data_IF_521339934073
#
_entry.id   IF_521339934073
#
_cell.length_a   1.000
_cell.length_b   1.000
_cell.length_c   1.000
_cell.angle_alpha   90.00
_cell.angle_beta   90.00
_cell.angle_gamma   90.00
#
_symmetry.space_group_name_H-M   'P 1'
#
loop_
_entity.id
_entity.type
_entity.pdbx_description
1 polymer ?
#
# COMPACT_ATOMS: atom_id res chain seq x y z
N UNK A 1 46.24 -6.17 -1.39
CA UNK A 1 46.71 -5.38 -2.25
C UNK A 1 46.26 -4.03 -1.06
N UNK A 2 47.56 -3.59 -0.71
CA UNK A 2 47.39 -2.47 0.14
C UNK A 2 47.34 -0.76 -0.46
N UNK A 3 45.87 -0.64 -0.92
CA UNK A 3 45.52 0.56 -1.38
C UNK A 3 46.14 1.93 -0.72
N UNK A 4 47.23 2.47 -1.00
CA UNK A 4 47.35 3.94 0.03
C UNK A 4 46.54 4.40 -1.24
N UNK A 5 45.63 5.58 -0.37
CA UNK A 5 45.24 6.83 -0.70
C UNK A 5 46.00 7.83 -0.99
N UNK A 6 45.96 8.51 -2.04
CA UNK A 6 46.34 9.76 -2.52
C UNK A 6 46.57 10.78 -1.06
N UNK A 7 47.82 11.46 -1.18
CA UNK A 7 47.85 12.76 -0.30
C UNK A 7 46.86 13.47 -0.08
N UNK A 8 46.16 14.08 -1.10
CA UNK A 8 44.82 14.91 -1.31
C UNK A 8 43.54 14.20 -1.24
N UNK A 9 43.56 12.75 -0.90
CA UNK A 9 42.24 12.05 -1.00
C UNK A 9 41.95 11.96 0.41
N UNK A 10 40.83 12.22 0.86
CA UNK A 10 40.34 11.97 2.69
C UNK A 10 39.69 10.52 2.78
N UNK A 11 40.62 9.80 3.38
CA UNK A 11 39.70 8.37 3.78
C UNK A 11 38.44 8.35 3.59
N UNK A 12 38.29 7.39 1.82
CA UNK A 12 37.11 7.35 1.81
C UNK A 12 36.48 6.32 2.39
N UNK A 13 35.97 6.41 3.50
CA UNK A 13 34.80 5.19 4.03
C UNK A 13 34.51 4.10 2.73
N UNK A 14 34.76 3.00 3.26
CA UNK A 14 34.06 1.97 2.67
C UNK A 14 32.85 2.29 2.86
N UNK A 15 31.69 2.10 2.67
CA UNK A 15 30.05 2.25 2.93
C UNK A 15 29.32 3.23 1.94
N UNK A 16 29.57 4.00 1.63
CA UNK A 16 28.60 5.18 0.43
C UNK A 16 28.06 4.28 -0.25
N UNK A 17 28.25 2.98 -0.07
CA UNK A 17 27.01 2.70 -1.48
C UNK A 17 26.75 1.17 -0.69
N UNK A 18 26.60 0.72 0.55
CA UNK A 18 25.88 -0.44 1.15
C UNK A 18 24.48 -0.68 0.68
N UNK A 19 23.95 0.18 0.36
CA UNK A 19 22.61 0.06 0.00
C UNK A 19 22.56 0.03 -1.83
N UNK A 20 23.63 0.01 -2.46
CA UNK A 20 24.15 0.06 -3.94
C UNK A 20 23.41 1.76 -4.62
N UNK A 21 24.32 2.06 -5.65
CA UNK A 21 24.06 3.58 -6.15
C UNK A 21 22.58 3.53 -6.85
N UNK A 22 21.89 3.91 -6.04
CA UNK A 22 20.45 4.42 -6.10
C UNK A 22 19.52 3.35 -5.23
N UNK A 23 19.90 2.43 -3.91
CA UNK A 23 19.28 1.46 -3.39
C UNK A 23 18.00 2.70 -2.83
N UNK A 24 18.44 3.73 -2.11
CA UNK A 24 17.41 4.19 -1.38
C UNK A 24 15.98 5.02 -2.40
N UNK A 25 16.68 5.66 -3.85
CA UNK A 25 15.84 5.81 -4.99
C UNK A 25 15.14 4.90 -5.45
N UNK A 26 15.44 3.93 -5.61
CA UNK A 26 14.53 2.67 -6.17
C UNK A 26 13.88 2.07 -5.18
N UNK A 27 13.98 1.58 -3.76
CA UNK A 27 13.11 1.68 -2.27
C UNK A 27 11.86 2.85 -2.66
N UNK A 28 12.38 4.33 -2.82
CA UNK A 28 11.14 5.30 -2.89
C UNK A 28 10.18 5.11 -3.82
N UNK A 29 11.00 4.29 -5.31
CA UNK A 29 10.34 4.63 -6.45
C UNK A 29 9.12 3.03 -6.27
N UNK A 30 9.42 1.88 -5.63
CA UNK A 30 8.77 0.84 -5.57
C UNK A 30 7.48 0.69 -4.02
N UNK A 31 7.93 1.99 -3.62
CA UNK A 31 7.01 2.67 -2.35
C UNK A 31 5.81 3.25 -3.00
N UNK A 32 6.05 4.20 -4.14
CA UNK A 32 5.16 4.62 -4.76
C UNK A 32 4.26 4.05 -5.50
N UNK A 33 4.51 2.91 -6.22
CA UNK A 33 4.20 1.98 -7.19
C UNK A 33 3.26 1.08 -6.18
N UNK A 34 3.41 0.66 -5.26
CA UNK A 34 2.75 -0.20 -3.66
C UNK A 34 1.67 0.80 -3.28
N UNK A 35 1.62 2.35 -2.94
CA UNK A 35 1.04 3.10 -3.26
C UNK A 35 0.16 3.74 -3.87
N UNK A 36 0.09 3.31 -4.96
CA UNK A 36 -0.64 3.68 -6.32
C UNK A 36 -1.98 2.08 -6.44
N UNK A 37 -1.17 1.24 -6.40
CA UNK A 37 -1.79 0.00 -6.38
C UNK A 37 -2.92 0.28 -5.15
N UNK A 38 -2.83 0.25 -4.20
CA UNK A 38 -3.14 -0.02 -2.93
C UNK A 38 -4.72 1.38 -3.26
N UNK A 39 -4.39 2.48 -3.99
CA UNK A 39 -4.91 3.26 -4.45
C UNK A 39 -6.21 3.00 -4.93
N UNK A 40 -5.41 2.41 -5.88
CA UNK A 40 -6.47 1.82 -7.50
C UNK A 40 -7.04 0.83 -6.56
N UNK A 41 -7.16 -0.28 -5.78
CA UNK A 41 -7.42 -1.47 -5.48
C UNK A 41 -8.52 -0.83 -4.87
N UNK A 42 -8.45 -0.04 -3.72
CA UNK A 42 -9.36 0.80 -2.73
C UNK A 42 -10.55 1.19 -3.49
N UNK A 43 -10.26 2.24 -4.60
CA UNK A 43 -10.97 2.85 -5.72
C UNK A 43 -12.21 1.39 -6.02
N UNK A 44 -11.86 0.72 -6.69
CA UNK A 44 -12.39 -0.40 -7.45
C UNK A 44 -13.73 -1.05 -6.91
N UNK A 45 -13.02 -1.03 -5.55
CA UNK A 45 -14.10 -1.50 -4.17
C UNK A 45 -15.10 -0.66 -3.73
N UNK A 46 -14.51 0.75 -3.45
CA UNK A 46 -15.47 1.46 -2.91
C UNK A 46 -16.79 2.07 -3.75
N UNK A 47 -16.46 2.16 -5.00
CA UNK A 47 -17.76 2.48 -5.92
C UNK A 47 -18.67 1.65 -6.00
N UNK A 48 -18.70 0.20 -5.80
CA UNK A 48 -20.01 -0.82 -6.38
C UNK A 48 -20.50 -1.06 -4.64
N UNK A 49 -19.80 -1.15 -3.81
CA UNK A 49 -20.26 -1.05 -2.08
C UNK A 49 -20.62 -0.48 -0.93
N UNK A 50 -21.38 0.70 -1.85
CA UNK A 50 -22.57 1.64 -1.07
C UNK A 50 -23.99 0.76 -1.19
N UNK A 51 -23.83 -0.46 -1.07
CA UNK A 51 -25.05 -1.61 -1.10
C UNK A 51 -25.31 -1.31 0.84
N UNK A 52 -26.30 -0.38 0.81
CA UNK A 52 -27.06 -0.19 2.16
C UNK A 52 -27.36 -1.61 2.71
N UNK A 53 -26.80 -2.24 3.62
CA UNK A 53 -26.97 -3.12 4.12
C UNK A 53 -28.29 -3.74 4.87
N UNK A 54 -29.11 -2.45 5.10
CA UNK A 54 -29.74 -2.17 5.54
C UNK A 54 -31.28 -2.55 4.68
N UNK A 55 -31.04 -2.64 3.53
CA UNK A 55 -31.56 -2.86 2.23
C UNK A 55 -32.43 -4.56 2.52
N UNK A 56 -31.55 -5.09 2.68
CA UNK A 56 -31.28 -6.97 3.23
C UNK A 56 -32.22 -7.35 4.48
N UNK A 57 -31.83 -6.81 5.14
CA UNK A 57 -31.80 -6.48 6.84
C UNK A 57 -34.04 -6.04 6.59
N UNK A 58 -33.94 -5.04 6.32
CA UNK A 58 -35.53 -4.65 6.14
C UNK A 58 -36.22 -5.29 5.36
N UNK A 59 -35.97 -6.26 4.34
CA UNK A 59 -36.66 -7.33 3.50
C UNK A 59 -37.27 -8.32 4.49
N UNK A 60 -36.46 -9.05 5.17
CA UNK A 60 -37.06 -9.99 6.23
C UNK A 60 -37.55 -9.72 7.42
N UNK A 61 -37.56 -8.57 7.53
CA UNK A 61 -37.82 -8.24 8.64
C UNK A 61 -39.79 -7.76 8.43
N UNK A 62 -39.53 -7.28 6.93
CA UNK A 62 -40.98 -7.61 6.57
C UNK A 62 -41.82 -8.82 6.75
N UNK A 63 -41.08 -9.54 6.05
CA UNK A 63 -41.43 -10.58 5.87
C UNK A 63 -42.13 -11.46 7.31
N UNK A 64 -41.32 -11.59 8.32
CA UNK A 64 -41.38 -11.86 9.83
C UNK A 64 -42.86 -10.99 10.16
N UNK A 65 -42.80 -10.24 9.53
CA UNK A 65 -44.62 -9.35 10.38
C UNK A 65 -45.45 -9.56 9.65
N UNK A 66 -45.63 -10.09 8.14
CA UNK A 66 -46.58 -10.38 7.73
C UNK A 66 -47.37 -11.27 8.11
N UNK A 67 -46.35 -12.67 8.57
CA UNK A 67 -46.38 -13.82 8.92
C UNK A 67 -46.89 -14.30 10.56
N UNK A 68 -46.89 -12.98 10.87
CA UNK A 68 -47.39 -13.06 12.31
C UNK A 68 -49.04 -12.30 12.72
N UNK A 69 -49.73 -12.25 11.48
CA UNK A 69 -50.71 -11.47 11.90
C UNK A 69 -52.29 -12.27 11.34
N UNK A 70 -51.76 -13.51 11.56
CA UNK A 70 -52.97 -14.69 11.27
C UNK A 70 -52.47 -15.92 12.80
#
# INVERSE_FOLDING_TARGET
MNQRLKRWESPRKEGRNDKGKGGSARQRQKQKQFRMLRKKLKEGINQQTKRDGASAISFLWEILKVSAKY
#
